data_IF_497615657435
#
_entry.id   IF_497615657435
#
_cell.length_a   1.000
_cell.length_b   1.000
_cell.length_c   1.000
_cell.angle_alpha   90.00
_cell.angle_beta   90.00
_cell.angle_gamma   90.00
#
_symmetry.space_group_name_H-M   'P 1'
#
loop_
_entity.id
_entity.type
_entity.pdbx_description
1 polymer ?
#
# COMPACT_ATOMS: atom_id res chain seq x y z
N UNK A 1 -22.92 34.46 -20.57
CA UNK A 1 -21.15 34.03 -19.87
C UNK A 1 -21.90 33.75 -18.61
N UNK A 2 -22.07 32.45 -17.96
CA UNK A 2 -22.25 32.34 -16.71
C UNK A 2 -22.94 31.45 -15.92
N UNK A 3 -22.49 29.97 -16.20
CA UNK A 3 -22.59 28.94 -15.42
C UNK A 3 -21.41 28.08 -15.42
N UNK A 4 -20.07 28.58 -16.04
CA UNK A 4 -18.61 27.59 -16.26
C UNK A 4 -18.82 27.52 -15.07
N UNK A 5 -18.03 28.82 -14.20
CA UNK A 5 -17.59 28.38 -13.26
C UNK A 5 -18.09 28.21 -11.90
N UNK A 6 -19.10 28.44 -11.78
CA UNK A 6 -19.92 27.59 -10.82
C UNK A 6 -20.04 26.09 -11.08
N UNK A 7 -20.09 25.06 -12.01
CA UNK A 7 -20.27 23.75 -12.74
C UNK A 7 -18.45 23.47 -12.04
N UNK A 8 -17.68 24.18 -12.49
CA UNK A 8 -16.27 23.91 -12.32
C UNK A 8 -15.87 24.20 -10.37
N UNK A 9 -16.70 24.80 -9.58
CA UNK A 9 -16.30 25.09 -8.39
C UNK A 9 -16.80 23.73 -8.06
N UNK A 10 -18.08 23.16 -8.28
CA UNK A 10 -18.76 22.00 -7.65
C UNK A 10 -17.74 20.60 -8.16
N UNK A 11 -17.72 20.84 -9.27
CA UNK A 11 -16.55 19.56 -9.63
C UNK A 11 -15.16 19.17 -9.12
N UNK A 12 -14.51 20.56 -8.66
CA UNK A 12 -13.46 20.95 -8.22
C UNK A 12 -13.36 20.62 -6.29
N UNK A 13 -14.50 20.89 -5.95
CA UNK A 13 -14.79 20.82 -4.78
C UNK A 13 -15.24 18.97 -4.37
N UNK A 14 -15.77 18.34 -5.11
CA UNK A 14 -16.23 17.34 -5.52
C UNK A 14 -14.79 16.56 -5.36
N UNK A 15 -14.11 16.66 -6.36
CA UNK A 15 -12.68 16.06 -6.94
C UNK A 15 -12.11 15.79 -5.52
N UNK A 16 -11.95 16.88 -4.18
CA UNK A 16 -10.90 16.82 -3.37
C UNK A 16 -11.63 16.83 -2.65
N UNK A 17 -12.52 16.56 -2.32
CA UNK A 17 -13.87 15.54 -1.11
C UNK A 17 -13.32 14.08 -1.17
N UNK A 18 -13.71 13.88 -2.44
CA UNK A 18 -13.07 12.37 -3.19
C UNK A 18 -12.11 11.94 -2.79
N UNK A 19 -11.11 12.65 -3.21
CA UNK A 19 -9.43 12.20 -2.70
C UNK A 19 -9.43 12.24 -1.58
N UNK A 20 -9.31 13.12 -0.65
CA UNK A 20 -9.40 12.90 0.73
C UNK A 20 -10.13 11.76 1.06
N UNK A 21 -11.10 11.29 0.75
CA UNK A 21 -11.76 9.94 1.38
C UNK A 21 -11.33 8.53 0.59
N UNK A 22 -10.74 8.83 -0.28
CA UNK A 22 -10.11 7.27 -0.95
C UNK A 22 -8.43 7.29 -0.04
N UNK A 23 -7.57 8.54 0.12
CA UNK A 23 -6.66 9.08 0.67
C UNK A 23 -6.42 7.80 2.46
N UNK A 24 -7.76 8.43 2.63
CA UNK A 24 -7.89 7.88 4.46
C UNK A 24 -7.68 6.02 4.50
N UNK A 25 -8.61 5.61 3.28
CA UNK A 25 -8.71 4.13 2.80
C UNK A 25 -7.63 3.73 2.46
N UNK A 26 -6.66 4.39 1.61
CA UNK A 26 -5.39 3.86 1.08
C UNK A 26 -4.58 3.77 2.06
N UNK A 27 -4.40 5.09 3.26
CA UNK A 27 -3.67 4.62 4.55
C UNK A 27 -4.15 3.81 5.18
N UNK A 28 -5.23 3.12 5.31
CA UNK A 28 -5.62 2.55 6.59
C UNK A 28 -5.57 1.20 5.58
N UNK A 29 -5.59 1.06 4.24
CA UNK A 29 -5.25 -0.46 3.81
C UNK A 29 -3.24 -0.20 3.86
N UNK A 30 -2.47 0.75 3.39
CA UNK A 30 -0.86 0.94 3.90
C UNK A 30 -0.68 0.14 5.03
N UNK A 31 -1.28 0.64 6.26
CA UNK A 31 -0.76 0.30 7.50
C UNK A 31 -1.17 -0.92 7.79
N UNK A 32 -2.50 -1.77 7.58
CA UNK A 32 -2.86 -3.33 7.48
C UNK A 32 -1.71 -4.07 6.71
N UNK A 33 -1.48 -3.52 5.43
CA UNK A 33 -0.63 -4.19 4.95
C UNK A 33 0.84 -4.25 5.07
N UNK A 34 1.53 -3.37 5.46
CA UNK A 34 2.45 -3.10 6.09
C UNK A 34 2.76 -4.20 6.92
N UNK A 35 1.85 -3.93 8.37
CA UNK A 35 2.02 -4.82 9.23
C UNK A 35 1.98 -6.31 9.14
N UNK A 36 0.76 -6.67 8.15
CA UNK A 36 0.84 -7.59 8.48
C UNK A 36 2.06 -8.68 7.29
N UNK A 37 2.30 -8.36 6.26
CA UNK A 37 3.55 -8.78 5.74
C UNK A 37 4.88 -8.93 6.50
N UNK A 38 5.11 -7.37 7.48
CA UNK A 38 6.44 -7.53 8.27
C UNK A 38 6.17 -8.75 9.53
N UNK A 39 4.69 -9.02 9.82
CA UNK A 39 4.34 -10.21 11.06
C UNK A 39 4.49 -11.62 10.22
N UNK A 40 4.13 -11.93 8.63
CA UNK A 40 4.53 -13.03 7.49
C UNK A 40 5.94 -12.94 7.59
N UNK A 41 6.65 -11.94 7.42
CA UNK A 41 8.27 -12.12 7.27
C UNK A 41 8.97 -12.59 8.28
N UNK A 42 8.24 -12.35 9.80
CA UNK A 42 9.09 -13.29 10.99
C UNK A 42 8.79 -14.16 10.85
N UNK A 43 7.56 -14.42 11.04
CA UNK A 43 7.27 -15.68 10.76
C UNK A 43 7.84 -17.24 10.19
N UNK A 44 8.21 -16.61 8.63
CA UNK A 44 8.81 -17.11 7.58
C UNK A 44 10.24 -17.04 8.26
N UNK A 45 10.75 -16.40 8.77
CA UNK A 45 12.29 -16.03 9.29
C UNK A 45 12.37 -17.61 10.42
N UNK A 46 11.87 -17.43 10.99
CA UNK A 46 11.50 -18.35 12.21
C UNK A 46 11.57 -19.84 11.83
N UNK A 47 10.97 -20.10 10.70
CA UNK A 47 10.30 -21.09 10.22
C UNK A 47 11.65 -22.00 8.91
N UNK A 48 12.24 -20.48 8.77
CA UNK A 48 13.00 -21.34 7.59
C UNK A 48 14.52 -21.97 8.37
N UNK A 49 14.52 -22.90 7.15
CA UNK A 49 15.82 -23.59 7.42
C UNK A 49 17.04 -23.49 6.60
N UNK A 50 18.56 -22.82 7.08
CA UNK A 50 18.74 -22.37 7.96
C UNK A 50 17.87 -20.94 8.62
N UNK A 51 17.48 -20.92 9.83
CA UNK A 51 17.15 -20.04 10.21
C UNK A 51 17.17 -18.57 10.08
N UNK A 52 16.43 -17.88 9.49
CA UNK A 52 17.10 -16.31 9.42
C UNK A 52 15.96 -15.64 9.87
N UNK A 53 17.26 -14.11 9.99
CA UNK A 53 17.23 -13.15 11.03
C UNK A 53 15.44 -12.53 10.99
N UNK A 54 14.80 -12.44 11.77
CA UNK A 54 13.51 -12.00 12.23
C UNK A 54 13.26 -10.26 12.34
N UNK A 55 14.89 -9.60 12.54
CA UNK A 55 15.15 -8.28 12.34
C UNK A 55 15.50 -7.67 11.48
N UNK A 56 15.01 -8.81 9.97
CA UNK A 56 15.62 -8.15 8.47
C UNK A 56 15.41 -7.03 8.41
N UNK A 57 14.24 -5.96 8.53
CA UNK A 57 14.70 -4.41 8.36
C UNK A 57 15.11 -3.76 8.89
N UNK A 58 15.46 -4.11 10.21
CA UNK A 58 16.73 -3.13 11.51
C UNK A 58 18.06 -4.15 10.84
N UNK A 59 18.42 -4.95 10.64
CA UNK A 59 19.82 -5.72 10.44
C UNK A 59 19.63 -6.53 9.19
N UNK A 60 19.66 -5.86 7.80
CA UNK A 60 19.53 -6.13 6.09
C UNK A 60 20.56 -6.98 5.81
N UNK A 61 21.60 -7.25 6.55
CA UNK A 61 23.13 -7.99 5.94
C UNK A 61 22.69 -8.69 6.53
N UNK A 62 22.36 -8.89 8.07
CA UNK A 62 22.61 -10.00 9.47
C UNK A 62 22.02 -11.29 9.07
N UNK A 63 22.49 -12.31 8.65
CA UNK A 63 21.76 -13.44 8.53
C UNK A 63 20.57 -13.34 7.90
N UNK A 64 20.17 -12.88 7.13
CA UNK A 64 18.87 -12.49 6.20
C UNK A 64 18.59 -13.56 4.97
N UNK A 65 17.95 -14.86 4.77
CA UNK A 65 18.36 -15.94 4.04
C UNK A 65 17.14 -15.48 2.94
N UNK A 66 17.87 -16.07 1.70
CA UNK A 66 16.66 -15.83 0.66
C UNK A 66 15.34 -16.34 0.67
N UNK A 67 14.68 -15.88 0.43
CA UNK A 67 14.37 -14.54 -0.90
C UNK A 67 14.36 -13.40 -0.20
N UNK A 68 14.15 -13.21 1.07
CA UNK A 68 13.98 -12.18 2.01
C UNK A 68 15.46 -11.03 1.69
N UNK A 69 16.54 -11.58 1.81
CA UNK A 69 18.15 -10.99 1.63
C UNK A 69 18.12 -9.87 0.90
N UNK A 70 17.15 -10.11 -0.36
CA UNK A 70 17.23 -9.39 -2.02
C UNK A 70 16.34 -8.10 -1.89
N UNK A 71 15.29 -8.52 -0.57
CA UNK A 71 14.41 -7.45 -0.37
C UNK A 71 14.62 -6.64 0.53
N UNK A 72 15.56 -7.16 1.47
CA UNK A 72 15.76 -6.38 3.04
C UNK A 72 16.35 -5.58 2.73
N UNK A 73 17.86 -5.37 2.06
CA UNK A 73 19.18 -4.65 2.18
C UNK A 73 18.33 -3.29 1.36
N UNK A 74 17.48 -3.27 0.40
CA UNK A 74 16.96 -2.73 -0.61
C UNK A 74 15.86 -1.48 -0.34
N UNK A 75 15.19 -2.47 0.94
CA UNK A 75 14.14 -1.25 1.31
C UNK A 75 14.57 -0.94 2.42
N UNK A 76 15.56 -1.51 3.41
CA UNK A 76 15.90 -0.81 4.89
C UNK A 76 16.44 0.04 4.84
N UNK A 77 17.62 0.02 4.02
CA UNK A 77 18.98 1.56 4.01
C UNK A 77 18.08 2.30 3.81
N UNK A 78 17.58 3.06 2.72
CA UNK A 78 16.58 3.71 2.84
C UNK A 78 15.52 4.56 3.65
N UNK A 79 14.96 3.38 4.08
CA UNK A 79 14.14 3.66 5.29
C UNK A 79 14.56 4.26 6.31
N UNK A 80 15.80 3.40 6.67
CA UNK A 80 16.49 3.55 7.98
C UNK A 80 16.63 4.89 8.13
N UNK A 81 17.85 5.67 6.74
CA UNK A 81 17.83 6.75 6.86
C UNK A 81 17.01 8.22 7.05
N UNK A 82 15.49 7.34 6.88
CA UNK A 82 14.80 8.52 6.74
C UNK A 82 13.87 8.56 7.98
N UNK A 83 14.02 7.56 9.45
CA UNK A 83 13.91 7.38 9.93
C UNK A 83 14.74 8.34 11.12
N UNK A 84 16.02 7.96 10.88
CA UNK A 84 16.87 8.89 11.18
C UNK A 84 16.80 10.12 11.89
N UNK A 85 16.13 10.38 10.24
CA UNK A 85 15.95 12.13 9.85
C UNK A 85 14.68 12.33 10.48
N UNK A 86 13.56 11.72 10.57
CA UNK A 86 12.42 11.91 11.71
C UNK A 86 12.66 11.52 13.11
N UNK A 87 13.56 10.94 13.42
CA UNK A 87 14.22 11.46 14.89
C UNK A 87 14.84 12.66 14.95
N UNK A 88 15.63 12.88 14.22
CA UNK A 88 16.70 14.34 14.35
C UNK A 88 15.19 15.13 14.77
N UNK A 89 14.23 15.13 13.35
CA UNK A 89 13.25 16.01 13.47
C UNK A 89 12.49 16.27 14.84
N UNK A 90 11.92 14.96 15.22
CA UNK A 90 11.28 14.88 16.45
C UNK A 90 12.13 15.32 17.78
N UNK A 91 13.89 15.48 17.86
CA UNK A 91 14.44 15.10 19.10
C UNK A 91 15.00 17.13 18.98
N UNK A 92 15.17 17.92 18.06
CA UNK A 92 15.37 19.15 17.42
C UNK A 92 14.57 20.53 17.19
N UNK A 93 13.20 19.55 16.46
CA UNK A 93 11.42 20.41 15.84
C UNK A 93 12.00 20.58 14.61
N UNK A 94 11.00 20.91 14.01
CA UNK A 94 10.71 21.35 12.56
C UNK A 94 9.66 22.99 12.69
N UNK A 95 9.57 23.76 13.97
CA UNK A 95 8.68 24.64 13.66
C UNK A 95 7.24 24.84 13.13
N UNK A 96 6.99 23.64 13.00
CA UNK A 96 5.61 23.28 13.06
C UNK A 96 4.87 22.80 13.69
N UNK A 97 5.44 21.99 15.25
CA UNK A 97 5.23 21.52 16.45
C UNK A 97 5.49 22.84 17.66
N UNK A 98 4.63 23.20 18.31
CA UNK A 98 4.73 23.68 19.32
C UNK A 98 5.22 22.94 20.60
N UNK A 99 6.29 22.76 21.58
CA UNK A 99 6.58 22.04 22.77
C UNK A 99 7.91 20.75 22.53
N UNK A 100 7.91 19.91 23.57
CA UNK A 100 8.57 18.87 22.93
C UNK A 100 7.91 17.48 22.54
N UNK A 101 8.14 16.87 21.82
CA UNK A 101 7.85 15.79 21.07
C UNK A 101 7.84 14.51 22.00
N UNK A 102 6.84 13.87 22.49
CA UNK A 102 6.35 13.04 23.37
C UNK A 102 7.55 11.84 23.67
N UNK A 103 7.93 11.42 22.57
CA UNK A 103 9.30 10.66 22.02
C UNK A 103 10.45 11.07 22.12
N UNK A 104 11.35 11.88 22.63
CA UNK A 104 12.21 12.81 22.01
C UNK A 104 13.46 12.27 22.97
N UNK A 105 14.36 12.12 22.20
CA UNK A 105 15.66 11.44 23.04
C UNK A 105 15.62 9.65 22.61
N UNK A 106 14.36 8.88 22.55
CA UNK A 106 14.47 7.48 22.59
C UNK A 106 15.11 7.43 20.91
N UNK A 107 15.28 6.01 21.36
CA UNK A 107 16.10 5.05 20.14
C UNK A 107 15.00 4.97 18.66
N UNK A 108 15.08 5.11 17.86
CA UNK A 108 14.55 4.78 16.45
C UNK A 108 14.30 2.83 16.61
N UNK A 109 12.95 2.33 16.58
CA UNK A 109 12.12 1.34 16.71
C UNK A 109 11.99 0.14 15.17
N UNK A 110 11.76 -0.84 15.37
CA UNK A 110 11.34 -1.19 13.68
C UNK A 110 10.14 -0.57 13.51
N UNK A 111 9.37 -0.55 14.00
CA UNK A 111 8.06 0.40 13.18
C UNK A 111 8.22 1.56 12.79
N UNK A 112 9.32 2.58 13.59
CA UNK A 112 9.54 4.18 12.96
C UNK A 112 10.34 3.32 11.51
N UNK A 113 11.37 2.90 11.17
CA UNK A 113 11.51 2.16 9.85
C UNK A 113 10.45 1.44 8.80
N UNK A 114 9.76 1.02 9.45
CA UNK A 114 8.88 0.17 8.33
C UNK A 114 7.70 1.50 8.03
N UNK A 115 7.34 1.97 8.99
CA UNK A 115 6.72 3.46 8.56
C UNK A 115 6.88 4.47 7.44
N UNK A 116 8.14 4.17 7.23
CA UNK A 116 9.47 5.01 6.25
C UNK A 116 9.51 4.44 4.56
N UNK A 117 8.63 3.13 4.76
CA UNK A 117 8.53 2.22 3.64
C UNK A 117 7.07 2.71 2.79
N UNK A 118 7.41 3.33 1.71
CA UNK A 118 6.23 3.52 0.91
C UNK A 118 5.28 2.39 0.61
N UNK A 119 4.53 2.49 -0.22
CA UNK A 119 2.89 1.48 -0.67
C UNK A 119 4.07 1.34 -2.41
N UNK A 120 4.39 1.96 -2.70
CA UNK A 120 5.61 1.71 -3.94
C UNK A 120 6.20 1.32 -3.98
N UNK A 121 7.03 0.54 -2.57
CA UNK A 121 7.95 0.07 -2.14
C UNK A 121 7.61 -1.46 -1.84
N UNK A 122 6.88 -1.29 -0.93
CA UNK A 122 5.59 -2.65 -0.76
C UNK A 122 5.29 -3.05 -1.71
N UNK A 123 4.89 -2.49 -2.78
CA UNK A 123 4.12 -3.61 -4.44
C UNK A 123 5.43 -3.79 -4.84
N UNK A 124 6.21 -3.11 -4.61
CA UNK A 124 8.05 -3.38 -6.07
C UNK A 124 8.36 -4.73 -5.43
N UNK A 125 8.53 -4.87 -4.14
CA UNK A 125 9.48 -5.90 -3.53
C UNK A 125 8.77 -7.45 -3.10
N UNK A 126 7.25 -6.71 -2.70
CA UNK A 126 6.37 -7.91 -2.22
C UNK A 126 5.37 -8.63 -3.08
N UNK A 127 5.02 -7.77 -4.28
CA UNK A 127 4.28 -8.49 -5.00
C UNK A 127 4.74 -8.68 -6.26
N UNK A 128 3.95 -9.32 -7.59
CA UNK A 128 4.79 -9.89 -8.93
C UNK A 128 3.78 -9.75 -9.75
N UNK A 129 4.15 -9.44 -11.25
CA UNK A 129 3.19 -9.28 -12.41
C UNK A 129 3.16 -10.66 -12.93
N UNK A 130 1.97 -11.37 -13.13
CA UNK A 130 2.28 -12.88 -13.97
C UNK A 130 2.51 -12.37 -15.06
N UNK A 131 3.44 -13.66 -15.86
CA UNK A 131 3.54 -13.04 -17.42
C UNK A 131 2.49 -13.19 -18.32
N UNK A 132 2.77 -12.33 -19.58
CA UNK A 132 1.46 -12.17 -19.95
C UNK A 132 2.46 -13.15 -21.50
N UNK A 133 1.50 -14.48 -22.17
CA UNK A 133 1.73 -14.88 -23.10
C UNK A 133 0.97 -14.26 -24.14
N UNK A 134 2.69 -13.70 -25.53
CA UNK A 134 1.96 -12.70 -27.10
C UNK A 134 1.58 -13.94 -27.74
N UNK A 135 0.92 -13.34 -28.54
CA UNK A 135 0.01 -14.13 -29.86
C UNK A 135 0.99 -14.94 -30.63
N UNK A 136 2.35 -14.81 -30.67
CA UNK A 136 3.06 -15.52 -31.06
C UNK A 136 3.63 -16.64 -30.28
N UNK A 137 3.23 -16.94 -29.40
CA UNK A 137 4.09 -18.15 -28.31
C UNK A 137 4.92 -17.83 -27.07
N UNK A 138 5.42 -16.52 -27.26
CA UNK A 138 6.59 -16.04 -26.73
C UNK A 138 5.67 -15.48 -25.24
N UNK A 139 6.18 -15.58 -24.00
CA UNK A 139 6.45 -15.45 -22.56
C UNK A 139 6.83 -13.94 -22.17
N UNK A 140 6.17 -12.84 -22.13
CA UNK A 140 6.48 -11.47 -22.06
C UNK A 140 6.51 -10.89 -20.67
N UNK A 141 7.87 -11.33 -19.84
CA UNK A 141 7.82 -11.19 -18.11
C UNK A 141 8.59 -9.10 -18.53
N UNK A 142 7.55 -8.49 -17.23
CA UNK A 142 7.42 -7.76 -16.36
C UNK A 142 8.26 -7.09 -15.35
N UNK A 143 9.22 -6.68 -14.69
CA UNK A 143 10.35 -6.00 -15.74
C UNK A 143 11.10 -6.89 -16.59
N UNK A 144 11.77 -8.29 -15.85
CA UNK A 144 12.40 -9.34 -16.90
C UNK A 144 11.98 -10.66 -15.61
N UNK A 145 12.30 -11.83 -16.55
CA UNK A 145 12.47 -12.94 -15.93
C UNK A 145 12.70 -13.20 -14.32
N UNK A 146 13.87 -12.81 -14.07
CA UNK A 146 15.26 -13.01 -13.16
C UNK A 146 14.44 -12.55 -11.92
N UNK A 147 13.90 -10.98 -12.03
CA UNK A 147 12.77 -10.47 -11.35
C UNK A 147 11.47 -10.47 -10.98
N UNK A 148 11.34 -11.18 -11.88
CA UNK A 148 9.63 -11.79 -11.67
C UNK A 148 9.85 -13.80 -10.61
N UNK A 149 11.13 -14.02 -11.15
CA UNK A 149 10.75 -15.69 -10.14
C UNK A 149 11.13 -15.21 -9.20
N UNK A 150 12.36 -14.31 -8.50
CA UNK A 150 12.47 -13.46 -7.00
C UNK A 150 11.22 -13.03 -6.10
N UNK A 151 10.63 -11.98 -6.99
CA UNK A 151 9.27 -11.77 -6.71
C UNK A 151 8.27 -12.55 -6.33
N UNK A 152 8.03 -13.46 -7.44
CA UNK A 152 7.29 -14.59 -6.76
C UNK A 152 7.69 -15.67 -5.30
N UNK A 153 8.87 -15.66 -5.66
CA UNK A 153 9.67 -16.38 -4.37
C UNK A 153 9.31 -15.84 -3.41
N UNK A 154 9.32 -14.47 -2.69
CA UNK A 154 8.89 -13.58 -2.07
C UNK A 154 7.46 -13.58 -1.98
N UNK A 155 6.54 -13.90 -2.77
CA UNK A 155 5.33 -13.89 -2.34
C UNK A 155 4.83 -14.67 -2.35
N UNK A 156 5.08 -15.88 -2.57
CA UNK A 156 5.09 -17.23 -2.27
C UNK A 156 4.94 -17.92 -0.50
N UNK A 157 5.97 -17.44 -0.31
CA UNK A 157 7.07 -17.62 0.79
C UNK A 157 6.73 -16.86 2.33
N UNK A 158 6.02 -15.58 1.89
CA UNK A 158 5.81 -14.39 2.63
C UNK A 158 4.31 -13.55 2.42
N UNK A 159 4.41 -13.23 1.37
CA UNK A 159 2.85 -12.14 1.27
C UNK A 159 1.76 -12.86 0.95
N UNK A 160 1.68 -14.59 0.42
CA UNK A 160 0.44 -15.10 -0.07
C UNK A 160 -0.04 -14.62 1.67
N UNK A 161 0.44 -15.59 2.85
CA UNK A 161 0.15 -15.51 3.74
C UNK A 161 -0.24 -14.41 4.76
N UNK A 162 -0.13 -12.82 3.85
CA UNK A 162 -0.93 -12.26 4.56
C UNK A 162 -2.07 -11.86 4.12
N UNK A 163 -2.33 -12.51 3.35
CA UNK A 163 -3.64 -12.17 2.58
C UNK A 163 -4.67 -13.36 2.86
N UNK A 164 -4.43 -14.18 4.20
CA UNK A 164 -4.85 -15.21 5.14
C UNK A 164 -6.46 -15.10 5.74
N UNK A 165 -6.41 -13.85 5.65
CA UNK A 165 -7.63 -13.22 6.90
C UNK A 165 -9.21 -14.20 6.24
N UNK A 166 -8.98 -14.87 5.12
CA UNK A 166 -10.29 -15.40 4.99
C UNK A 166 -10.01 -16.97 5.06
N UNK A 167 -10.96 -18.06 4.91
CA UNK A 167 -10.76 -19.41 4.58
C UNK A 167 -9.97 -19.64 3.23
N UNK A 168 -9.18 -20.86 2.70
CA UNK A 168 -8.36 -21.01 1.65
C UNK A 168 -9.43 -21.17 0.76
N UNK A 169 -11.02 -21.54 0.68
CA UNK A 169 -11.66 -21.13 -0.69
C UNK A 169 -12.45 -20.24 -0.98
N UNK A 170 -11.76 -19.41 -0.03
CA UNK A 170 -11.95 -17.32 -0.28
C UNK A 170 -10.99 -16.74 -0.42
N UNK A 171 -9.12 -17.75 -0.86
CA UNK A 171 -8.48 -16.98 -1.34
C UNK A 171 -8.53 -16.08 -2.59
N UNK A 172 -7.93 -14.91 -2.41
CA UNK A 172 -7.95 -14.29 -3.60
C UNK A 172 -6.69 -14.64 -4.49
N UNK A 173 -6.76 -14.87 -5.50
CA UNK A 173 -5.82 -15.18 -6.74
C UNK A 173 -4.63 -14.27 -6.58
N UNK A 174 -3.13 -14.58 -6.93
CA UNK A 174 -1.98 -14.04 -6.25
C UNK A 174 -1.92 -12.87 -7.38
N UNK A 175 -2.33 -13.33 -9.06
CA UNK A 175 -1.95 -12.15 -9.51
C UNK A 175 -3.05 -11.13 -9.61
N UNK A 176 -4.68 -11.41 -9.28
CA UNK A 176 -5.51 -10.45 -8.82
C UNK A 176 -5.00 -9.40 -7.69
N UNK A 177 -4.83 -10.13 -6.87
CA UNK A 177 -3.74 -9.52 -5.52
C UNK A 177 -3.28 -8.13 -5.99
N UNK A 178 -2.25 -9.09 -7.03
CA UNK A 178 -0.86 -8.22 -7.57
C UNK A 178 -1.38 -7.21 -8.70
N UNK A 179 -2.29 -6.74 -9.55
CA UNK A 179 -2.92 -6.47 -10.48
C UNK A 179 -3.91 -4.54 -9.38
N UNK A 180 -4.94 -5.77 -8.31
CA UNK A 180 -5.06 -4.73 -7.69
C UNK A 180 -4.28 -3.81 -6.59
N UNK A 181 -3.12 -4.24 -6.14
CA UNK A 181 -2.43 -3.70 -5.72
C UNK A 181 -1.30 -2.43 -6.39
N UNK A 182 -0.74 -2.86 -7.63
CA UNK A 182 -0.58 -2.24 -8.48
C UNK A 182 -1.85 -0.97 -9.22
N UNK A 183 -3.08 -0.86 -9.10
CA UNK A 183 -3.93 -0.35 -9.02
C UNK A 183 -4.28 0.75 -8.44
N UNK A 184 -4.20 0.32 -6.81
CA UNK A 184 -3.84 1.03 -5.46
C UNK A 184 -2.87 1.81 -6.05
N UNK A 185 -1.55 1.63 -6.21
CA UNK A 185 -0.60 2.39 -5.97
C UNK A 185 -0.47 3.74 -6.45
N UNK A 186 -1.02 3.65 -8.03
CA UNK A 186 -1.08 4.66 -8.78
C UNK A 186 -2.25 5.56 -8.63
N UNK A 187 -3.34 4.38 -8.03
CA UNK A 187 -4.08 5.78 -7.23
C UNK A 187 -3.63 6.84 -6.18
N UNK A 188 -2.91 6.26 -5.55
CA UNK A 188 -2.36 6.66 -4.15
C UNK A 188 -1.20 7.67 -4.70
N UNK A 189 -0.18 7.66 -6.07
CA UNK A 189 0.71 8.03 -6.24
C UNK A 189 -0.24 9.51 -6.76
N UNK A 190 -1.19 9.02 -7.32
CA UNK A 190 -2.19 10.57 -8.30
C UNK A 190 -2.52 11.38 -7.04
N UNK A 191 -3.30 10.66 -6.06
CA UNK A 191 -3.72 11.78 -5.01
C UNK A 191 -2.52 12.45 -4.30
N UNK A 192 -1.66 11.69 -3.76
CA UNK A 192 -0.63 12.11 -3.55
C UNK A 192 0.48 13.42 -4.01
N UNK A 193 0.25 13.55 -5.40
CA UNK A 193 0.80 14.55 -6.64
C UNK A 193 -0.65 15.57 -6.32
N UNK A 194 -1.59 15.32 -6.06
CA UNK A 194 -3.00 16.39 -6.05
C UNK A 194 -3.34 16.35 -7.43
N UNK A 195 -3.04 15.44 -8.32
CA UNK A 195 -3.58 14.77 -9.69
C UNK A 195 -5.22 14.49 -9.33
N UNK A 196 -5.81 15.41 -10.50
CA UNK A 196 -7.63 15.40 -10.42
C UNK A 196 -7.82 13.28 -10.50
N UNK A 197 -8.79 13.41 -9.84
CA UNK A 197 -9.68 12.06 -9.97
C UNK A 197 -10.94 12.06 -11.12
N UNK A 198 -10.78 13.07 -11.91
CA UNK A 198 -11.83 13.59 -12.99
C UNK A 198 -11.96 12.39 -13.87
N UNK A 199 -11.28 11.51 -14.02
CA UNK A 199 -11.22 10.19 -15.29
C UNK A 199 -11.17 9.08 -14.60
N UNK A 200 -10.86 8.98 -13.75
CA UNK A 200 -10.81 7.66 -12.91
C UNK A 200 -12.15 7.30 -12.24
N UNK A 201 -12.29 5.76 -12.24
CA UNK A 201 -13.59 4.96 -11.33
C UNK A 201 -13.17 5.04 -10.13
N UNK A 202 -13.80 6.23 -9.60
CA UNK A 202 -13.06 5.95 -8.20
C UNK A 202 -14.09 4.96 -7.42
N UNK A 203 -15.05 4.73 -7.80
CA UNK A 203 -15.97 3.14 -7.33
C UNK A 203 -15.36 2.31 -7.60
N UNK A 204 -14.65 1.71 -8.47
CA UNK A 204 -13.93 0.33 -8.80
C UNK A 204 -12.94 0.69 -7.98
N UNK A 205 -11.55 1.78 -7.95
CA UNK A 205 -10.75 2.01 -6.76
C UNK A 205 -11.31 1.47 -5.23
N UNK A 206 -12.60 2.34 -4.80
CA UNK A 206 -13.06 1.65 -3.36
C UNK A 206 -12.81 0.52 -3.39
N UNK A 207 -13.43 -0.50 -4.47
CA UNK A 207 -13.81 -1.91 -4.03
C UNK A 207 -12.66 -2.49 -4.12
N UNK A 208 -11.48 -1.96 -5.19
CA UNK A 208 -10.08 -2.18 -4.85
C UNK A 208 -9.66 -2.29 -3.82
N UNK A 209 -9.33 -1.55 -2.93
CA UNK A 209 -8.68 -0.66 -1.80
C UNK A 209 -10.07 -1.86 -0.80
N UNK A 210 -10.52 -2.30 -0.91
CA UNK A 210 -11.85 -2.95 0.51
C UNK A 210 -11.34 -4.21 0.07
N UNK A 211 -11.28 -4.79 -1.37
CA UNK A 211 -11.03 -5.85 -1.72
C UNK A 211 -9.75 -6.55 -0.87
N UNK A 212 -8.77 -5.90 -0.85
CA UNK A 212 -7.49 -5.88 -0.29
C UNK A 212 -7.55 -6.34 1.25
N UNK A 213 -8.59 -5.26 1.75
CA UNK A 213 -8.80 -4.94 3.45
C UNK A 213 -9.57 -6.24 3.46
N UNK A 214 -10.26 -7.02 2.87
CA UNK A 214 -11.01 -7.88 3.15
C UNK A 214 -10.19 -9.37 3.20
N UNK A 215 -9.15 -9.03 2.71
CA UNK A 215 -8.41 -10.36 2.32
C UNK A 215 -6.94 -10.31 3.67
N UNK A 216 -7.02 -9.13 3.77
CA UNK A 216 -5.71 -8.72 4.89
C UNK A 216 -6.50 -8.67 6.41
N UNK A 217 -7.32 -8.26 6.54
CA UNK A 217 -8.13 -7.95 7.86
C UNK A 217 -9.40 -7.91 7.90
N UNK A 218 -10.48 -8.93 8.09
CA UNK A 218 -11.61 -8.56 8.34
C UNK A 218 -12.36 -7.96 8.97
N UNK A 219 -11.56 -7.70 10.31
CA UNK A 219 -12.06 -6.61 11.82
C UNK A 219 -11.66 -5.37 11.11
N UNK A 220 -10.81 -5.14 10.44
CA UNK A 220 -10.40 -3.59 10.01
C UNK A 220 -11.74 -3.04 8.99
N UNK A 221 -11.84 -4.56 7.92
CA UNK A 221 -12.80 -3.82 6.96
C UNK A 221 -14.27 -3.59 7.64
N UNK A 222 -14.76 -4.57 8.26
CA UNK A 222 -16.10 -4.40 9.14
C UNK A 222 -16.34 -2.75 10.10
N UNK A 223 -14.69 -2.72 10.49
CA UNK A 223 -15.12 -1.16 11.59
C UNK A 223 -14.88 0.21 9.97
N UNK A 224 -14.09 -0.31 9.32
CA UNK A 224 -14.00 1.06 8.08
C UNK A 224 -15.53 0.94 7.46
N UNK A 225 -15.83 0.29 7.02
CA UNK A 225 -17.34 -0.45 6.16
C UNK A 225 -18.85 0.64 7.53
N UNK A 226 -18.29 0.15 8.40
CA UNK A 226 -19.97 1.06 9.38
C UNK A 226 -19.45 2.63 9.12
N UNK A 227 -18.65 3.26 8.69
CA UNK A 227 -18.59 4.76 8.71
C UNK A 227 -17.89 4.98 7.32
N UNK A 228 -18.22 4.04 6.21
CA UNK A 228 -17.79 4.33 4.81
C UNK A 228 -17.69 5.97 4.22
N UNK A 229 -17.53 6.74 3.86
CA UNK A 229 -18.54 8.00 3.60
C UNK A 229 -18.26 7.94 1.90
N UNK A 230 -17.37 7.15 1.13
CA UNK A 230 -17.53 7.10 -0.09
C UNK A 230 -18.43 7.08 -0.80
N UNK A 231 -19.75 5.94 -0.37
CA UNK A 231 -20.77 5.67 -1.65
C UNK A 231 -21.67 7.16 -1.34
N UNK A 232 -21.63 7.83 -0.06
CA UNK A 232 -22.29 8.85 -0.31
C UNK A 232 -21.48 10.38 -1.14
N UNK A 233 -20.34 10.36 -1.44
CA UNK A 233 -19.94 11.06 -2.46
C UNK A 233 -19.73 10.83 -3.61
N UNK A 234 -19.58 9.75 -3.72
CA UNK A 234 -20.02 8.97 -5.35
C UNK A 234 -21.37 9.55 -5.86
N UNK A 235 -22.62 9.23 -5.05
CA UNK A 235 -23.81 9.66 -5.43
C UNK A 235 -24.13 11.39 -5.51
N UNK A 236 -23.02 11.88 -4.97
CA UNK A 236 -23.19 13.27 -5.05
C UNK A 236 -22.02 13.73 -6.20
N UNK A 237 -21.78 12.67 -7.06
CA UNK A 237 -20.96 13.37 -8.01
C UNK A 237 -21.72 14.28 -9.12
N UNK A 238 -21.45 15.52 -9.61
CA UNK A 238 -21.77 16.39 -10.41
C UNK A 238 -21.66 16.00 -11.88
N UNK A 239 -20.38 14.74 -12.39
CA UNK A 239 -20.43 14.49 -13.66
C UNK A 239 -21.71 13.38 -14.17
N UNK A 240 -22.19 12.72 -13.09
CA UNK A 240 -23.14 11.74 -13.17
C UNK A 240 -24.49 12.87 -14.17
N UNK A 241 -25.11 13.15 -15.08
CA UNK A 241 -25.83 13.57 -15.61
C UNK A 241 -26.87 13.47 -14.91
N UNK A 242 -27.60 13.90 -13.94
CA UNK A 242 -28.78 13.41 -13.18
C UNK A 242 -30.20 13.60 -14.46
N UNK A 243 -30.18 12.43 -15.18
CA UNK A 243 -31.70 11.88 -15.78
C UNK A 243 -32.51 12.67 -15.09
N UNK A 244 -32.85 14.05 -16.22
CA UNK A 244 -33.94 14.91 -16.08
C UNK A 244 -35.51 13.94 -16.28
N UNK A 245 -35.74 14.16 -14.69
CA UNK A 245 -37.27 13.65 -14.85
C UNK A 245 -38.43 14.96 -14.94
#
# INVERSE_FOLDING_TARGET
>A
MGNHAGRAIKLYKWDAEISAALWNLVALVEVVLRNKICTQAEIWSDANVPRSNRDWIMQPRQNVQEPLSKVSASISDPAIRKALKAKKVRDEGTGLTRGSHPRKGQPITKDDVISQVTLSQWNEYFFYRAPTQEPNGSVKYYPDETTYEFRKAIYEKITCNAFSALSDSDRIDPDDVSRIMNRVVLLRNRIGHQEPLIDIDCGKSREDLLTLLKHLDTAVLSNYTASDPIPKILKADPRIRQSRR
#
